data_IF_028477071252
#
_entry.id   IF_028477071252
#
_cell.length_a   1.000
_cell.length_b   1.000
_cell.length_c   1.000
_cell.angle_alpha   90.00
_cell.angle_beta   90.00
_cell.angle_gamma   90.00
#
_symmetry.space_group_name_H-M   'P 1'
#
loop_
_entity.id
_entity.type
_entity.pdbx_description
1 polymer ?
#
# COMPACT_ATOMS: atom_id res chain seq x y z
N UNK A 1 -11.36 -21.04 -15.61
CA UNK A 1 -10.39 -20.89 -14.79
C UNK A 1 -11.11 -21.24 -13.64
N UNK A 2 -10.59 -22.42 -13.05
CA UNK A 2 -11.19 -22.90 -11.50
C UNK A 2 -11.18 -21.21 -10.81
N UNK A 3 -12.79 -21.29 -9.81
CA UNK A 3 -13.13 -20.03 -9.06
C UNK A 3 -12.02 -20.21 -7.64
N UNK A 4 -11.00 -19.11 -7.18
CA UNK A 4 -10.60 -18.88 -6.40
C UNK A 4 -11.24 -18.67 -5.08
N UNK A 5 -10.66 -19.14 -3.93
CA UNK A 5 -11.00 -18.75 -2.88
C UNK A 5 -10.58 -17.71 -1.71
N UNK A 6 -10.77 -16.76 -1.21
CA UNK A 6 -10.33 -15.67 -0.42
C UNK A 6 -10.91 -16.39 1.36
N UNK A 7 -9.91 -17.08 1.55
CA UNK A 7 -10.03 -17.33 2.89
C UNK A 7 -10.21 -16.34 3.65
N UNK A 8 -9.62 -15.41 3.91
CA UNK A 8 -8.67 -14.59 4.93
C UNK A 8 -8.60 -12.91 4.57
N UNK A 9 -8.97 -12.05 4.85
CA UNK A 9 -8.92 -10.70 4.44
C UNK A 9 -8.18 -10.23 6.14
N UNK A 10 -7.12 -9.43 6.41
CA UNK A 10 -6.76 -8.34 7.95
C UNK A 10 -5.71 -7.35 6.85
N UNK A 11 -6.02 -6.47 7.79
CA UNK A 11 -5.47 -4.70 7.53
C UNK A 11 -4.96 -4.50 8.90
N UNK A 12 -3.48 -3.45 8.21
CA UNK A 12 -2.61 -2.85 9.14
C UNK A 12 -2.91 -1.63 8.94
N UNK A 13 -2.71 -0.57 10.16
CA UNK A 13 -2.41 0.68 9.80
C UNK A 13 -1.40 0.84 10.74
N UNK A 14 -0.52 2.51 10.38
CA UNK A 14 0.23 2.99 10.88
C UNK A 14 -0.21 3.58 12.64
N UNK A 15 0.79 4.11 13.59
CA UNK A 15 0.24 4.27 14.82
C UNK A 15 -0.16 5.70 14.72
N UNK A 16 0.36 6.95 13.68
CA UNK A 16 0.01 8.13 13.45
C UNK A 16 -1.01 8.19 12.79
N UNK A 17 -2.62 9.21 13.21
CA UNK A 17 -3.35 9.54 13.23
C UNK A 17 -3.41 10.81 12.74
N UNK A 18 -4.11 11.62 11.55
CA UNK A 18 -4.60 12.79 11.19
C UNK A 18 -5.79 13.07 10.89
N UNK A 19 -6.56 14.13 11.66
CA UNK A 19 -7.87 14.04 11.65
C UNK A 19 -7.54 15.19 10.48
N UNK A 20 -9.23 15.00 9.37
CA UNK A 20 -9.29 15.79 7.97
C UNK A 20 -9.34 17.23 8.35
N UNK A 21 -9.27 17.99 9.24
CA UNK A 21 -9.52 19.04 9.77
C UNK A 21 -7.98 19.43 9.71
N UNK A 22 -7.36 19.08 10.58
CA UNK A 22 -6.17 19.25 11.06
C UNK A 22 -5.09 19.19 9.72
N UNK A 23 -5.51 18.24 9.01
CA UNK A 23 -4.41 18.16 7.80
C UNK A 23 -5.21 19.22 6.78
N UNK A 24 -6.11 19.49 7.06
CA UNK A 24 -6.30 21.19 6.18
C UNK A 24 -5.70 21.74 6.82
N UNK A 25 -5.34 22.14 7.86
CA UNK A 25 -5.12 23.34 8.26
C UNK A 25 -3.48 23.39 8.37
N UNK A 26 -3.03 22.04 8.59
CA UNK A 26 -1.78 21.89 8.11
C UNK A 26 -1.18 21.94 6.75
N UNK A 27 -1.61 21.70 5.62
CA UNK A 27 -1.93 22.04 4.49
C UNK A 27 -1.69 23.40 3.89
N UNK A 28 -2.79 24.16 4.60
CA UNK A 28 -2.90 26.05 4.81
C UNK A 28 -1.56 26.52 5.30
N UNK A 29 -0.78 25.88 6.23
CA UNK A 29 -0.10 26.73 6.76
C UNK A 29 1.13 26.08 5.78
N UNK A 30 1.57 25.07 5.11
CA UNK A 30 2.84 24.42 4.96
C UNK A 30 2.89 25.33 3.13
N UNK A 31 1.54 25.29 2.37
CA UNK A 31 1.62 25.84 1.16
C UNK A 31 1.07 27.21 1.48
N UNK A 32 1.91 27.99 2.79
CA UNK A 32 1.68 29.73 3.24
C UNK A 32 1.98 30.43 1.70
N UNK A 33 3.16 30.51 1.10
CA UNK A 33 3.73 30.96 -0.17
C UNK A 33 2.65 30.47 -1.25
N UNK A 34 1.63 29.96 -1.01
CA UNK A 34 1.08 29.43 -2.30
C UNK A 34 -0.65 29.39 -2.32
N UNK A 35 -0.96 30.48 -0.96
CA UNK A 35 -2.12 30.50 -0.63
C UNK A 35 -3.17 30.77 -1.18
N UNK A 36 -3.15 31.17 -2.36
CA UNK A 36 -4.28 31.47 -3.71
C UNK A 36 -4.36 29.88 -4.15
N UNK A 37 -3.33 29.07 -4.63
CA UNK A 37 -3.56 27.62 -5.19
C UNK A 37 -4.35 27.16 -4.26
N UNK A 38 -4.17 26.87 -2.66
CA UNK A 38 -4.50 25.73 -1.91
C UNK A 38 -5.87 26.61 -1.62
N UNK A 39 -6.08 27.94 -1.13
CA UNK A 39 -7.60 28.31 -0.88
C UNK A 39 -8.69 27.80 -2.26
N UNK A 40 -8.12 28.00 -3.36
CA UNK A 40 -8.90 27.05 -4.51
C UNK A 40 -8.93 25.68 -4.53
N UNK A 41 -8.78 24.66 -4.75
CA UNK A 41 -8.24 23.68 -4.24
C UNK A 41 -8.59 23.10 -3.21
N UNK A 42 -8.80 23.96 -2.00
CA UNK A 42 -9.03 22.93 -0.31
C UNK A 42 -10.63 22.90 -0.68
N UNK A 43 -11.59 22.74 -1.23
CA UNK A 43 -12.08 21.85 -1.21
C UNK A 43 -12.26 20.42 -1.45
N UNK A 44 -11.58 20.15 -1.63
CA UNK A 44 -10.97 18.51 -2.02
C UNK A 44 -11.39 18.05 -0.56
N UNK A 45 -10.50 18.57 0.24
CA UNK A 45 -10.62 17.80 2.00
C UNK A 45 -12.32 17.85 2.49
N UNK A 46 -12.93 18.10 1.70
CA UNK A 46 -14.25 18.78 2.38
C UNK A 46 -15.09 17.29 1.60
N UNK A 47 -14.62 17.39 0.25
CA UNK A 47 -15.25 16.43 -0.42
C UNK A 47 -14.33 15.03 -0.56
N UNK A 48 -14.12 14.89 -0.41
CA UNK A 48 -13.26 13.41 0.31
C UNK A 48 -13.94 12.87 0.37
N UNK A 49 -14.79 12.79 1.60
CA UNK A 49 -15.32 12.07 2.40
C UNK A 49 -14.58 11.15 3.47
N UNK A 50 -13.39 11.64 3.76
CA UNK A 50 -12.52 11.08 4.50
C UNK A 50 -12.42 11.89 6.04
N UNK A 51 -12.67 10.97 7.06
CA UNK A 51 -12.47 11.63 8.21
C UNK A 51 -11.44 11.80 8.99
N UNK A 52 -10.61 10.85 9.16
CA UNK A 52 -9.27 10.71 9.43
C UNK A 52 -8.13 9.68 8.41
N UNK A 53 -7.13 9.63 8.83
CA UNK A 53 -5.79 9.17 7.90
C UNK A 53 -4.95 8.58 9.35
N UNK A 54 -4.03 7.58 8.53
CA UNK A 54 -3.38 6.91 8.94
C UNK A 54 -1.99 7.43 8.56
N UNK A 55 -0.80 7.89 8.96
CA UNK A 55 0.46 8.22 8.77
C UNK A 55 1.45 7.62 9.06
N UNK A 56 2.51 7.19 8.44
CA UNK A 56 4.04 6.66 9.12
C UNK A 56 4.51 7.33 9.72
N UNK A 57 4.81 8.57 10.02
CA UNK A 57 6.04 9.57 10.81
C UNK A 57 4.75 10.32 11.55
N UNK A 58 5.24 11.04 12.97
CA UNK A 58 5.07 11.94 13.22
C UNK A 58 4.68 12.99 12.69
N UNK A 59 3.42 14.31 12.67
CA UNK A 59 3.22 15.54 11.94
C UNK A 59 4.07 16.48 11.79
N UNK A 60 5.32 16.58 12.70
CA UNK A 60 6.50 17.01 13.14
C UNK A 60 7.32 16.99 11.69
N UNK A 61 7.76 15.82 11.58
CA UNK A 61 8.34 15.22 9.99
C UNK A 61 8.03 15.45 9.11
N UNK A 62 7.18 15.60 8.89
CA UNK A 62 6.05 16.70 7.08
C UNK A 62 6.49 17.69 6.91
N UNK A 63 6.45 18.65 8.11
CA UNK A 63 6.77 19.86 8.08
C UNK A 63 8.34 20.38 7.61
N UNK A 64 9.38 19.34 7.96
CA UNK A 64 10.49 19.53 7.34
C UNK A 64 10.99 18.97 5.55
N UNK A 65 11.58 19.61 5.49
CA UNK A 65 11.78 19.07 3.92
C UNK A 65 13.11 17.73 3.96
N UNK A 66 12.42 16.62 3.42
CA UNK A 66 13.52 15.02 3.63
C UNK A 66 13.33 14.88 1.99
N UNK A 67 14.95 14.41 2.12
CA UNK A 67 15.31 13.77 0.47
C UNK A 67 14.92 12.15 0.19
N UNK A 68 14.94 11.56 -0.96
CA UNK A 68 14.70 10.24 -0.92
C UNK A 68 15.49 9.34 -0.11
N UNK A 69 16.46 9.63 0.35
CA UNK A 69 17.01 8.82 1.26
C UNK A 69 16.18 8.45 2.26
N UNK A 70 15.96 9.65 3.06
CA UNK A 70 14.95 9.73 4.55
C UNK A 70 13.75 9.13 4.52
N UNK A 71 13.61 9.76 3.23
CA UNK A 71 11.51 8.85 2.19
C UNK A 71 11.95 7.81 2.72
N UNK A 72 12.88 6.95 1.66
CA UNK A 72 12.64 5.82 2.04
C UNK A 72 13.38 4.74 2.92
N UNK A 73 13.99 5.69 3.57
CA UNK A 73 14.31 4.49 5.47
C UNK A 73 13.47 4.93 6.01
N UNK A 74 12.00 5.72 6.23
CA UNK A 74 10.89 5.82 6.81
C UNK A 74 9.98 4.88 6.33
N UNK A 75 9.99 4.81 4.50
CA UNK A 75 9.28 3.57 4.19
C UNK A 75 9.48 2.49 4.35
N UNK A 76 11.04 2.21 4.64
CA UNK A 76 11.40 0.45 4.66
C UNK A 76 10.89 0.09 6.24
N UNK A 77 11.16 1.10 7.28
CA UNK A 77 10.87 0.60 8.47
C UNK A 77 9.62 0.02 8.82
N UNK A 78 8.61 0.96 8.19
CA UNK A 78 6.95 1.18 8.70
C UNK A 78 6.33 0.14 7.46
N UNK A 79 6.77 -0.04 6.46
CA UNK A 79 6.62 -1.08 5.17
C UNK A 79 6.45 -2.09 5.91
N UNK A 80 8.03 -2.51 6.50
CA UNK A 80 8.03 -4.16 7.01
C UNK A 80 7.22 -4.30 8.32
N UNK A 81 7.11 -3.66 8.93
CA UNK A 81 5.87 -3.59 10.20
C UNK A 81 4.82 -3.62 10.09
N UNK A 82 4.20 -3.03 9.03
CA UNK A 82 2.70 -3.18 8.68
C UNK A 82 2.76 -4.39 7.62
N UNK A 83 3.50 -4.84 6.90
CA UNK A 83 3.47 -6.10 6.17
C UNK A 83 3.38 -7.40 7.11
N UNK A 84 4.26 -7.11 7.98
CA UNK A 84 4.44 -8.69 9.23
C UNK A 84 2.78 -8.49 10.26
N UNK A 85 2.42 -7.39 10.20
CA UNK A 85 0.98 -7.26 11.13
C UNK A 85 0.03 -7.50 10.25
N UNK A 86 0.33 -7.11 8.95
CA UNK A 86 -1.06 -7.56 8.03
C UNK A 86 -1.12 -9.20 7.79
N UNK A 87 0.22 -9.45 7.19
CA UNK A 87 0.39 -10.74 7.12
C UNK A 87 0.03 -11.89 7.96
N UNK A 88 0.80 -11.59 9.47
CA UNK A 88 -0.01 -12.59 10.50
C UNK A 88 -1.39 -12.39 10.85
N UNK A 89 -1.87 -11.30 10.76
CA UNK A 89 -2.84 -11.16 11.03
C UNK A 89 -3.92 -12.37 9.78
N UNK A 90 -3.54 -12.06 8.73
CA UNK A 90 -4.63 -13.05 7.59
C UNK A 90 -3.99 -14.32 7.79
N UNK A 91 -3.41 -14.66 8.22
CA UNK A 91 -2.29 -15.90 8.31
C UNK A 91 -3.14 -16.81 9.64
N UNK A 92 -3.60 -15.94 10.81
CA UNK A 92 -4.21 -16.25 12.14
C UNK A 92 -5.89 -16.45 11.47
N UNK A 93 -6.23 -15.28 10.54
CA UNK A 93 -7.74 -15.50 10.51
C UNK A 93 -8.57 -16.53 9.74
N UNK A 94 -7.36 -17.06 9.07
CA UNK A 94 -7.55 -18.01 8.14
C UNK A 94 -7.59 -19.45 8.80
N UNK A 95 -6.60 -19.44 10.03
CA UNK A 95 -6.08 -20.94 10.74
C UNK A 95 -5.38 -21.44 10.59
N UNK A 96 -4.44 -20.68 10.04
CA UNK A 96 -3.39 -21.62 9.08
C UNK A 96 -1.98 -20.99 9.99
N UNK A 97 -0.66 -21.69 10.04
CA UNK A 97 0.54 -21.68 10.12
C UNK A 97 1.37 -20.97 9.05
N UNK A 98 2.45 -20.12 9.09
CA UNK A 98 3.02 -19.13 8.61
C UNK A 98 3.96 -20.53 7.28
N UNK A 99 4.34 -21.87 8.17
CA UNK A 99 4.86 -22.55 7.15
C UNK A 99 3.55 -23.82 6.21
N UNK A 100 2.37 -23.08 6.33
CA UNK A 100 1.27 -23.57 5.36
C UNK A 100 1.37 -22.94 4.10
N UNK A 101 1.96 -21.42 4.16
CA UNK A 101 2.17 -20.62 2.50
C UNK A 101 3.26 -20.98 1.82
N UNK A 102 2.47 -21.60 0.62
CA UNK A 102 2.82 -22.10 -0.22
C UNK A 102 3.75 -21.01 -1.00
N UNK A 103 3.26 -19.63 -1.15
CA UNK A 103 3.95 -18.48 -1.97
C UNK A 103 3.38 -17.27 -1.95
N UNK A 104 4.24 -15.92 -1.68
CA UNK A 104 3.58 -14.44 -1.41
C UNK A 104 3.82 -14.04 -2.35
N UNK A 105 3.21 -12.92 -2.73
CA UNK A 105 2.65 -11.92 -3.69
C UNK A 105 2.64 -10.91 -3.05
N UNK A 106 3.58 -9.84 -3.10
CA UNK A 106 3.86 -9.19 -2.38
C UNK A 106 3.69 -7.18 -3.38
N UNK A 107 3.02 -6.09 -3.00
CA UNK A 107 2.72 -5.35 -4.20
C UNK A 107 2.72 -4.00 -3.09
N UNK A 108 4.03 -3.20 -3.76
CA UNK A 108 4.30 -1.47 -2.64
C UNK A 108 4.84 -1.16 -3.95
N UNK A 109 4.43 0.11 -4.32
CA UNK A 109 5.05 1.33 -4.79
C UNK A 109 5.60 2.91 -4.51
N UNK A 110 5.29 2.47 -3.30
CA UNK A 110 5.48 3.59 -2.37
C UNK A 110 7.33 4.05 -1.94
N UNK A 111 7.67 3.25 -1.64
CA UNK A 111 9.15 3.31 -1.89
C UNK A 111 9.73 1.71 -2.38
N UNK A 112 11.24 1.92 -1.97
CA UNK A 112 11.85 0.87 -3.13
C UNK A 112 12.58 -0.25 -1.26
N UNK A 113 12.58 -1.37 -1.76
CA UNK A 113 13.28 -2.45 -0.95
C UNK A 113 14.16 -3.44 -2.39
N UNK A 114 15.24 -3.45 -1.70
CA UNK A 114 15.92 -4.42 -2.21
C UNK A 114 16.87 -5.21 -1.32
N UNK A 115 17.03 -6.27 -0.61
CA UNK A 115 15.88 -7.39 -0.84
C UNK A 115 14.65 -6.94 -0.60
N UNK A 116 13.59 -7.63 -1.75
CA UNK A 116 11.92 -7.35 -1.44
C UNK A 116 11.31 -7.32 -0.19
N UNK A 117 10.09 -6.96 0.00
CA UNK A 117 10.04 -6.41 1.43
C UNK A 117 9.64 -7.84 2.16
N UNK A 118 8.99 -8.92 1.25
CA UNK A 118 8.65 -10.29 1.83
C UNK A 118 9.85 -11.17 1.91
N UNK A 119 11.36 -10.39 1.20
CA UNK A 119 12.60 -11.14 1.96
C UNK A 119 12.80 -10.89 2.93
N UNK A 120 12.93 -9.33 3.54
CA UNK A 120 13.27 -8.88 4.65
C UNK A 120 11.92 -9.05 5.97
N UNK A 121 11.16 -9.43 5.08
CA UNK A 121 10.29 -9.95 6.69
C UNK A 121 10.01 -11.39 6.88
N UNK A 122 10.68 -12.64 5.99
CA UNK A 122 10.46 -14.08 5.86
C UNK A 122 10.80 -14.62 7.46
N UNK A 123 11.76 -13.70 7.90
CA UNK A 123 12.08 -14.46 9.59
C UNK A 123 11.49 -14.05 10.48
N UNK A 124 10.50 -13.01 10.46
CA UNK A 124 9.83 -12.32 11.13
C UNK A 124 8.04 -12.56 11.15
N UNK A 125 7.77 -13.16 9.81
CA UNK A 125 6.39 -13.58 9.39
C UNK A 125 6.67 -15.16 10.01
N UNK A 126 7.99 -15.74 10.26
CA UNK A 126 8.29 -17.25 9.88
C UNK A 126 7.75 -18.20 9.05
N UNK A 127 8.12 -17.53 7.31
CA UNK A 127 7.88 -18.44 6.70
C UNK A 127 9.12 -19.61 6.59
N UNK A 128 8.87 -20.53 5.68
CA UNK A 128 9.64 -21.41 4.97
C UNK A 128 10.68 -20.74 4.12
N UNK A 129 11.79 -21.79 4.24
CA UNK A 129 13.03 -21.36 3.04
C UNK A 129 12.69 -21.46 1.98
N UNK A 130 11.78 -22.52 1.33
CA UNK A 130 11.27 -23.04 0.72
C UNK A 130 9.76 -21.79 -0.41
N UNK A 131 9.31 -20.52 0.23
CA UNK A 131 8.62 -20.22 0.28
C UNK A 131 8.75 -19.37 -1.25
N UNK A 132 7.67 -19.58 -2.33
CA UNK A 132 7.40 -18.83 -3.63
C UNK A 132 7.55 -17.54 -3.73
N UNK A 133 8.17 -16.83 -4.33
CA UNK A 133 8.00 -14.93 -4.11
C UNK A 133 7.52 -14.44 -5.30
N UNK A 134 7.12 -13.06 -5.44
CA UNK A 134 6.27 -12.68 -6.33
C UNK A 134 6.56 -10.98 -5.97
N UNK A 135 7.33 -10.71 -5.53
CA UNK A 135 7.29 -8.71 -5.38
C UNK A 135 6.78 -7.91 -7.14
N UNK A 136 6.06 -7.28 -6.72
CA UNK A 136 5.23 -6.42 -7.50
C UNK A 136 5.56 -5.08 -7.35
N UNK A 137 6.01 -4.18 -8.77
CA UNK A 137 6.06 -2.99 -8.43
C UNK A 137 5.63 -1.93 -9.85
N UNK A 138 5.23 -0.83 -9.00
CA UNK A 138 4.97 -0.01 -10.43
C UNK A 138 3.13 -0.34 -10.61
N UNK A 139 2.43 -0.78 -10.36
CA UNK A 139 1.10 -0.46 -10.40
C UNK A 139 0.74 0.52 -9.78
N UNK A 140 0.81 1.34 -9.02
CA UNK A 140 0.26 2.16 -7.80
C UNK A 140 -0.98 1.92 -7.41
N UNK A 141 -1.74 2.86 -7.73
CA UNK A 141 -3.12 2.20 -6.84
C UNK A 141 -4.16 0.93 -7.54
N UNK A 142 -3.64 0.83 -8.67
CA UNK A 142 -4.28 -0.91 -9.57
C UNK A 142 -3.39 -1.46 -8.52
N UNK A 143 -2.65 -1.63 -7.70
CA UNK A 143 -1.75 -3.05 -7.59
C UNK A 143 -2.33 -3.80 -6.50
N UNK A 144 -3.44 -3.29 -5.52
CA UNK A 144 -4.09 -3.83 -4.80
C UNK A 144 -4.81 -5.16 -5.23
N UNK A 145 -5.78 -5.01 -6.56
CA UNK A 145 -6.86 -5.86 -7.37
C UNK A 145 -5.97 -6.66 -8.52
N UNK A 146 -4.46 -6.05 -9.01
CA UNK A 146 -3.39 -7.16 -9.88
C UNK A 146 -3.18 -8.08 -9.02
N UNK A 147 -2.14 -7.77 -7.70
CA UNK A 147 -1.97 -8.64 -6.97
C UNK A 147 -2.46 -9.53 -6.32
N UNK A 148 -3.88 -9.02 -5.77
CA UNK A 148 -5.02 -10.17 -5.62
C UNK A 148 -5.06 -11.19 -6.96
N UNK A 149 -5.40 -10.46 -8.11
CA UNK A 149 -5.61 -11.19 -9.18
C UNK A 149 -4.37 -12.40 -9.79
N UNK A 150 -2.75 -12.07 -9.52
CA UNK A 150 -1.97 -12.47 -9.56
C UNK A 150 -1.70 -14.02 -8.62
N UNK A 151 -2.28 -13.80 -7.30
CA UNK A 151 -1.99 -15.14 -6.29
C UNK A 151 -3.50 -15.40 -7.01
N UNK A 152 -4.41 -15.60 -7.11
CA UNK A 152 -5.29 -16.20 -7.72
C UNK A 152 -4.82 -16.88 -8.69
N UNK A 153 -4.65 -16.53 -9.48
CA UNK A 153 -4.17 -17.37 -10.89
C UNK A 153 -2.94 -18.32 -10.55
N UNK A 154 -2.31 -17.82 -9.91
CA UNK A 154 -1.20 -18.48 -9.21
C UNK A 154 -2.16 -19.87 -8.42
N UNK A 155 -2.45 -19.61 -7.37
CA UNK A 155 -3.13 -20.84 -6.82
C UNK A 155 -4.24 -21.23 -7.50
N UNK A 156 -4.49 -21.12 -8.40
CA UNK A 156 -5.39 -21.64 -9.64
C UNK A 156 -4.56 -22.91 -10.22
N UNK A 157 -3.29 -22.53 -10.84
CA UNK A 157 -2.14 -23.62 -11.43
C UNK A 157 -1.68 -24.02 -10.86
N UNK A 158 -1.87 -24.19 -9.24
CA UNK A 158 -0.98 -25.47 -8.66
C UNK A 158 -2.27 -25.78 -7.75
N UNK A 159 -3.50 -26.48 -7.84
CA UNK A 159 -4.58 -26.57 -6.91
C UNK A 159 -3.79 -27.20 -5.86
N UNK A 160 -4.59 -26.89 -4.42
CA UNK A 160 -3.81 -27.29 -2.70
C UNK A 160 -2.63 -26.22 -2.28
N UNK A 161 -2.46 -25.49 -3.09
CA UNK A 161 -1.72 -24.42 -2.37
C UNK A 161 -2.12 -22.97 -1.94
N UNK A 162 -1.47 -22.77 -1.20
CA UNK A 162 -1.67 -21.17 -0.37
C UNK A 162 -1.22 -21.01 -0.56
N UNK A 163 -1.59 -19.52 -0.92
CA UNK A 163 -0.80 -17.85 -1.43
C UNK A 163 -1.63 -16.78 -0.53
N UNK A 164 -0.19 -15.91 0.46
CA UNK A 164 -0.64 -15.38 0.77
C UNK A 164 -0.36 -13.97 0.13
N UNK A 165 -1.39 -12.80 -0.16
CA UNK A 165 -1.04 -12.00 -1.23
C UNK A 165 -1.12 -10.63 -0.13
N UNK A 166 -0.08 -9.83 -0.44
CA UNK A 166 -0.28 -8.44 0.77
C UNK A 166 0.51 -7.20 -0.25
N UNK A 167 -0.54 -6.00 -0.07
CA UNK A 167 -0.05 -4.45 -0.43
C UNK A 167 0.06 -3.75 0.46
N UNK A 168 1.23 -2.72 0.20
CA UNK A 168 1.72 -1.73 1.57
C UNK A 168 1.83 -1.08 0.98
N UNK A 169 1.41 -0.04 1.29
CA UNK A 169 1.40 1.42 0.84
C UNK A 169 1.17 2.58 2.00
N UNK A 170 2.93 3.17 2.10
CA UNK A 170 2.95 4.70 2.75
C UNK A 170 2.87 5.41 1.87
N UNK A 171 1.68 6.24 1.46
CA UNK A 171 1.69 7.12 0.73
C UNK A 171 1.85 8.74 1.13
N UNK A 172 1.72 8.81 2.29
CA UNK A 172 2.20 10.10 2.99
C UNK A 172 3.22 10.27 2.96
N UNK A 173 4.33 9.76 3.09
CA UNK A 173 5.87 10.04 2.91
C UNK A 173 6.16 10.82 1.21
N UNK A 174 5.39 10.65 0.10
CA UNK A 174 5.34 11.59 -1.08
C UNK A 174 5.13 13.09 -0.94
N UNK A 175 3.96 13.59 0.47
CA UNK A 175 3.52 14.69 0.09
C UNK A 175 5.02 15.50 0.61
N UNK A 176 4.71 16.48 -1.23
CA UNK A 176 5.56 17.71 -0.82
C UNK A 176 4.05 18.96 -0.72
N UNK A 177 5.06 19.56 0.34
CA UNK A 177 4.22 20.64 0.61
C UNK A 177 4.81 21.77 0.30
N UNK A 178 5.98 21.94 -0.40
CA UNK A 178 6.38 22.96 -1.17
C UNK A 178 5.79 23.13 -2.49
N UNK A 179 5.56 22.24 -2.81
CA UNK A 179 5.23 22.04 -4.48
C UNK A 179 4.23 23.03 -4.89
N UNK A 180 4.62 23.79 -6.71
CA UNK A 180 3.87 24.54 -7.10
C UNK A 180 2.80 23.88 -8.09
N UNK A 181 2.51 22.47 -8.15
CA UNK A 181 1.81 21.68 -8.24
C UNK A 181 0.31 21.25 -7.92
N UNK A 182 -0.77 21.69 -8.50
CA UNK A 182 -1.87 21.32 -7.76
C UNK A 182 -1.83 19.81 -7.40
N UNK A 183 -1.52 18.93 -7.93
CA UNK A 183 -1.97 17.40 -7.44
C UNK A 183 -1.31 17.54 -6.55
N UNK A 184 -0.22 18.23 -5.97
CA UNK A 184 0.63 17.95 -4.35
C UNK A 184 -0.28 18.66 -2.86
N UNK A 185 -1.34 19.28 -3.34
CA UNK A 185 -2.84 19.62 -2.45
C UNK A 185 -3.87 18.70 -2.75
N UNK A 186 -3.79 18.16 -4.27
CA UNK A 186 -4.93 16.91 -3.58
C UNK A 186 -4.22 15.80 -2.87
N UNK A 187 -2.84 15.04 -3.39
CA UNK A 187 -2.26 14.54 -2.47
C UNK A 187 -2.36 14.51 -1.20
N UNK A 188 -2.02 15.53 -0.49
CA UNK A 188 -2.05 15.82 1.04
C UNK A 188 -3.61 15.94 0.99
N UNK A 189 -4.45 15.94 0.52
CA UNK A 189 -6.38 15.95 1.16
C UNK A 189 -6.33 14.63 0.92
N UNK A 190 -6.10 13.66 0.24
CA UNK A 190 -6.23 12.22 0.42
C UNK A 190 -5.25 10.95 0.54
N UNK A 191 -4.07 11.47 0.15
CA UNK A 191 -3.06 9.88 0.67
C UNK A 191 -3.39 9.64 2.17
N UNK A 192 -3.11 8.68 2.61
CA UNK A 192 -2.61 7.86 4.13
C UNK A 192 -2.00 6.54 3.71
N UNK A 193 -1.43 5.68 5.04
CA UNK A 193 -0.74 5.07 4.74
C UNK A 193 -1.06 3.71 5.49
N UNK A 194 -0.99 2.48 5.00
CA UNK A 194 -1.63 0.76 5.51
C UNK A 194 -1.17 -0.15 4.85
N UNK A 195 -1.87 -1.39 5.33
CA UNK A 195 -1.41 -2.23 4.69
C UNK A 195 -2.58 -3.43 4.28
N UNK A 196 -2.68 -4.15 3.61
CA UNK A 196 -4.09 -5.49 3.46
C UNK A 196 -3.07 -6.55 3.04
N UNK A 197 -3.50 -7.90 3.75
CA UNK A 197 -3.15 -9.06 3.48
C UNK A 197 -4.31 -10.01 3.24
N UNK A 198 -4.05 -11.46 2.36
CA UNK A 198 -5.33 -11.96 2.07
C UNK A 198 -4.59 -12.97 1.89
N UNK A 199 -5.43 -14.59 2.39
CA UNK A 199 -4.75 -15.72 1.95
C UNK A 199 -6.29 -16.05 0.82
N UNK A 200 -5.56 -16.97 -0.40
CA UNK A 200 -6.27 -17.29 -1.27
C UNK A 200 -5.63 -18.64 -1.55
N UNK A 201 -6.66 -19.93 -1.67
CA UNK A 201 -6.58 -20.74 -2.54
C UNK A 201 -7.64 -21.31 -3.09
N UNK A 202 -7.03 -22.92 -3.90
CA UNK A 202 -8.33 -23.37 -4.65
C UNK A 202 -9.36 -24.12 -4.32
N UNK A 203 -9.43 -23.68 -2.88
CA UNK A 203 -10.63 -24.22 -1.83
C UNK A 203 -12.28 -24.26 -2.23
N UNK A 204 -12.82 -24.92 -1.13
CA UNK A 204 -14.37 -24.03 -1.36
C UNK A 204 -14.93 -23.50 0.03
N UNK A 205 -14.21 -23.50 0.84
CA UNK A 205 -14.23 -22.76 1.97
C UNK A 205 -13.70 -21.33 1.74
N UNK A 206 -14.43 -20.27 1.71
CA UNK A 206 -14.05 -18.96 1.92
C UNK A 206 -15.17 -17.82 2.15
N UNK A 207 -14.75 -16.43 2.35
CA UNK A 207 -15.17 -15.05 2.57
C UNK A 207 -16.03 -15.00 1.20
N UNK A 208 -15.11 -15.16 0.04
CA UNK A 208 -15.68 -14.58 -1.32
C UNK A 208 -15.05 -15.43 -2.25
N UNK A 209 -15.53 -15.75 -3.31
CA UNK A 209 -14.76 -16.16 -4.94
C UNK A 209 -14.54 -15.05 -5.45
N UNK A 210 -13.22 -15.37 -6.21
CA UNK A 210 -12.39 -14.69 -7.39
C UNK A 210 -12.89 -15.23 -8.59
N UNK A 211 -13.81 -15.16 -9.03
CA UNK A 211 -14.29 -15.68 -10.17
C UNK A 211 -13.69 -15.19 -11.69
N UNK A 212 -13.32 -14.10 -11.69
CA UNK A 212 -12.72 -13.54 -13.29
C UNK A 212 -12.09 -12.12 -12.65
N UNK A 213 -10.83 -11.64 -12.69
CA UNK A 213 -10.12 -10.90 -13.53
C UNK A 213 -9.92 -9.94 -14.42
N UNK A 214 -9.53 -8.94 -14.65
CA UNK A 214 -9.20 -8.36 -16.11
C UNK A 214 -8.46 -6.64 -15.38
N UNK A 215 -7.38 -6.43 -16.45
CA UNK A 215 -6.39 -5.24 -16.55
C UNK A 215 -7.10 -4.75 -18.19
N UNK A 216 -6.50 -3.12 -17.77
CA UNK A 216 -6.40 -2.66 -18.91
C UNK A 216 -5.50 -1.35 -19.16
N UNK A 217 -4.24 -1.57 -19.73
CA UNK A 217 -3.52 -0.73 -19.79
C UNK A 217 -3.89 0.58 -20.94
N UNK A 218 -3.93 1.87 -20.59
CA UNK A 218 -4.39 3.13 -21.86
C UNK A 218 -3.03 3.62 -22.19
N UNK A 219 -3.10 3.22 -23.52
CA UNK A 219 -1.96 4.11 -23.96
C UNK A 219 -2.22 5.52 -24.12
N UNK A 220 -0.63 6.30 -24.02
CA UNK A 220 -0.10 7.30 -23.97
C UNK A 220 -0.83 8.66 -22.54
N UNK A 221 -0.50 7.98 -21.31
CA UNK A 221 -1.48 7.92 -20.65
C UNK A 221 -0.10 8.18 -19.15
N UNK A 222 1.14 8.20 -19.43
CA UNK A 222 2.14 7.77 -18.18
C UNK A 222 2.25 9.22 -17.32
N UNK A 223 1.84 10.37 -18.29
CA UNK A 223 1.18 11.74 -17.24
C UNK A 223 0.19 12.10 -16.25
N UNK A 224 -0.43 10.62 -16.42
CA UNK A 224 -1.77 11.43 -15.42
C UNK A 224 -1.92 10.76 -14.37
N UNK A 225 -0.87 9.67 -13.92
CA UNK A 225 -0.48 9.32 -12.36
C UNK A 225 0.45 8.85 -12.28
N UNK A 226 1.38 9.41 -11.55
CA UNK A 226 2.85 8.60 -11.18
C UNK A 226 3.67 10.02 -10.19
N UNK A 227 5.08 9.17 -10.33
CA UNK A 227 5.97 10.08 -9.35
C UNK A 227 7.43 9.68 -9.76
N UNK A 228 8.30 10.55 -10.05
CA UNK A 228 9.47 10.74 -10.49
C UNK A 228 10.62 10.50 -9.32
N UNK A 229 11.78 10.09 -9.18
CA UNK A 229 12.86 10.19 -8.17
C UNK A 229 13.52 11.20 -8.74
N UNK A 230 13.07 12.79 -8.20
CA UNK A 230 14.19 13.69 -8.81
C UNK A 230 15.44 14.12 -7.66
N UNK A 231 16.66 14.86 -7.95
CA UNK A 231 17.74 14.76 -7.24
C UNK A 231 16.94 15.90 -6.03
N UNK A 232 17.07 16.57 -5.00
CA UNK A 232 16.57 17.54 -4.52
C UNK A 232 17.80 19.02 -4.46
#
# INVERSE_FOLDING_TARGET
MQSCSLLSLATAVPPHVIEQSDAKALGREAFGGKKALFDRLSGVFDNAGIARRHIVAPHEWYMTAHGWRDRNAVYLEAAEQLFVDAATAAIDKAGLQPGDIDGVVTVSTTGIATPSLEARCAKRVGFRAEIRRVPVFGLGCAGGVNGLSIASRLASADPGSVWLFVTVETCSISIQLDSDDPAAVVATALFGDGAAAAIVTSGSHSLAHITASAEKLWPDTLRIMGWDVDDP
#
